data_IF_201676221270
#
_entry.id   IF_201676221270
#
_cell.length_a   1.000
_cell.length_b   1.000
_cell.length_c   1.000
_cell.angle_alpha   90.00
_cell.angle_beta   90.00
_cell.angle_gamma   90.00
#
_symmetry.space_group_name_H-M   'P 1'
#
loop_
_entity.id
_entity.type
_entity.pdbx_description
1 polymer ?
#
# COMPACT_ATOMS: atom_id res chain seq x y z
N UNK A 1 -27.17 -0.82 37.51
CA UNK A 1 -25.94 -0.22 37.19
C UNK A 1 -24.75 -0.65 36.36
N UNK A 2 -24.93 -1.01 34.92
CA UNK A 2 -23.35 -1.48 34.37
C UNK A 2 -22.25 -0.51 34.47
N UNK A 3 -21.08 -0.88 34.85
CA UNK A 3 -19.86 -0.60 34.58
C UNK A 3 -19.37 -0.55 33.44
N UNK A 4 -19.29 0.61 32.77
CA UNK A 4 -19.00 1.16 31.52
C UNK A 4 -17.08 0.65 31.60
N UNK A 5 -16.38 -0.35 31.68
CA UNK A 5 -15.50 -0.45 31.22
C UNK A 5 -14.21 -0.27 30.72
N UNK A 6 -13.28 1.16 30.64
CA UNK A 6 -12.92 1.68 29.62
C UNK A 6 -11.91 1.43 29.50
N UNK A 7 -12.08 -0.32 29.65
CA UNK A 7 -10.25 -1.08 29.25
C UNK A 7 -10.06 -0.53 27.74
N UNK A 8 -8.45 -0.44 27.54
CA UNK A 8 -7.93 -0.34 26.01
C UNK A 8 -7.78 -1.51 25.66
N UNK A 9 -9.00 -1.89 24.32
CA UNK A 9 -9.03 -2.88 24.15
C UNK A 9 -7.34 -3.23 23.18
N UNK A 10 -7.09 -4.04 24.03
CA UNK A 10 -5.16 -4.95 22.98
C UNK A 10 -5.78 -5.31 21.90
N UNK A 11 -5.31 -5.43 20.87
CA UNK A 11 -5.96 -6.02 19.72
C UNK A 11 -4.87 -7.33 20.12
N UNK A 12 -5.72 -8.27 19.29
CA UNK A 12 -4.72 -10.17 19.32
C UNK A 12 -3.94 -9.89 18.43
N UNK A 13 -2.76 -10.44 18.15
CA UNK A 13 -1.76 -10.45 17.45
C UNK A 13 -2.54 -11.44 15.61
N UNK A 14 -3.67 -11.49 16.04
CA UNK A 14 -4.75 -12.08 14.83
C UNK A 14 -5.32 -11.04 13.53
N UNK A 15 -5.80 -10.06 14.56
CA UNK A 15 -5.68 -8.57 14.63
C UNK A 15 -5.04 -7.72 14.23
N UNK A 16 -4.15 -7.70 14.35
CA UNK A 16 -2.95 -7.08 14.03
C UNK A 16 -2.57 -7.52 12.62
N UNK A 17 -2.10 -8.70 12.21
CA UNK A 17 -2.04 -8.97 10.99
C UNK A 17 -3.05 -9.10 9.95
N UNK A 18 -4.59 -8.60 10.44
CA UNK A 18 -5.52 -8.41 9.61
C UNK A 18 -5.01 -7.03 8.99
N UNK A 19 -5.38 -5.82 9.92
CA UNK A 19 -5.16 -4.73 9.96
C UNK A 19 -4.17 -4.36 9.02
N UNK A 20 -2.56 -5.12 9.11
CA UNK A 20 -1.60 -5.21 8.27
C UNK A 20 -1.89 -5.42 6.78
N UNK A 21 -2.55 -6.21 6.88
CA UNK A 21 -3.38 -6.92 5.07
C UNK A 21 -3.84 -5.87 4.80
N UNK A 22 -4.88 -5.08 5.69
CA UNK A 22 -5.87 -3.72 5.50
C UNK A 22 -4.93 -2.91 4.50
N UNK A 23 -4.18 -2.13 5.70
CA UNK A 23 -3.36 -1.12 5.67
C UNK A 23 -2.24 -1.11 4.30
N UNK A 24 -1.43 -2.60 4.31
CA UNK A 24 -0.79 -2.71 2.82
C UNK A 24 -1.45 -2.68 1.54
N UNK A 25 -2.61 -3.04 1.57
CA UNK A 25 -3.55 -2.94 0.54
C UNK A 25 -3.89 -1.38 0.08
N UNK A 26 -4.01 -0.80 0.85
CA UNK A 26 -4.06 0.88 0.69
C UNK A 26 -2.89 1.47 0.35
N UNK A 27 -1.84 0.32 0.78
CA UNK A 27 -0.22 1.33 0.22
C UNK A 27 -0.24 1.38 -1.28
N UNK A 28 -0.83 -0.04 -1.14
CA UNK A 28 0.01 -0.26 -3.12
C UNK A 28 -1.05 0.64 -3.93
N UNK A 29 -2.16 0.73 -3.36
CA UNK A 29 -3.15 1.58 -4.60
C UNK A 29 -2.09 2.42 -4.70
N UNK A 30 -1.21 3.42 -4.08
CA UNK A 30 -0.99 4.49 -4.65
C UNK A 30 0.20 4.44 -5.29
N UNK A 31 1.26 3.29 -5.42
CA UNK A 31 1.93 2.75 -6.93
C UNK A 31 1.13 2.93 -7.62
N UNK A 32 0.10 1.87 -7.76
CA UNK A 32 -1.54 1.91 -8.73
C UNK A 32 -1.29 3.02 -9.06
N UNK A 33 -1.89 4.08 -8.47
CA UNK A 33 -2.85 5.63 -8.84
C UNK A 33 -1.78 6.52 -10.04
N UNK A 34 -0.58 6.02 -9.13
CA UNK A 34 1.02 6.67 -10.02
C UNK A 34 1.14 6.16 -11.41
N UNK A 35 0.94 4.99 -11.20
CA UNK A 35 0.86 4.10 -12.98
C UNK A 35 0.17 4.64 -13.48
N UNK A 36 -1.59 4.52 -13.46
CA UNK A 36 -2.68 4.95 -13.78
C UNK A 36 -2.31 5.92 -14.52
N UNK A 37 -1.71 7.25 -13.55
CA UNK A 37 -1.23 8.46 -14.19
C UNK A 37 -0.52 8.65 -15.10
N UNK A 38 0.25 7.77 -14.77
CA UNK A 38 1.49 8.18 -16.12
C UNK A 38 0.82 7.41 -17.53
N UNK A 39 -0.03 6.64 -16.82
CA UNK A 39 -0.37 5.66 -18.39
C UNK A 39 -1.44 7.00 -19.06
N UNK A 40 -2.33 7.75 -18.53
CA UNK A 40 -3.06 8.70 -18.88
C UNK A 40 -2.72 9.52 -19.22
N UNK A 41 -1.73 10.28 -18.79
CA UNK A 41 -0.12 10.92 -19.60
C UNK A 41 0.09 10.62 -20.71
N UNK A 42 0.21 9.38 -21.19
CA UNK A 42 0.75 8.90 -22.49
C UNK A 42 -0.40 8.60 -23.52
N UNK A 43 -1.39 8.44 -22.78
CA UNK A 43 -2.36 8.67 -23.91
C UNK A 43 -2.75 10.03 -24.03
N UNK A 44 -3.02 10.61 -23.30
CA UNK A 44 -3.69 12.50 -23.21
C UNK A 44 -2.55 13.20 -24.37
N UNK A 45 -1.12 13.00 -24.35
CA UNK A 45 0.09 13.93 -24.79
C UNK A 45 0.68 13.50 -26.04
N UNK A 46 0.07 11.68 -26.58
CA UNK A 46 0.87 11.07 -27.49
C UNK A 46 2.21 11.62 -27.38
N UNK A 47 2.82 11.53 -26.28
CA UNK A 47 4.30 11.88 -25.85
C UNK A 47 4.76 10.76 -24.65
N UNK A 48 5.50 9.34 -25.13
CA UNK A 48 5.59 8.66 -24.01
C UNK A 48 6.13 8.58 -23.33
N UNK A 49 7.54 9.68 -23.62
CA UNK A 49 8.87 9.89 -22.29
C UNK A 49 8.23 10.55 -21.06
N UNK A 50 7.33 11.17 -20.79
CA UNK A 50 6.99 11.64 -19.56
C UNK A 50 6.06 10.87 -18.69
N UNK A 51 5.39 9.88 -19.04
CA UNK A 51 4.31 9.06 -19.30
C UNK A 51 5.04 7.39 -18.59
N UNK A 52 6.15 7.25 -19.09
CA UNK A 52 6.98 6.05 -18.71
C UNK A 52 7.70 6.44 -17.61
N UNK A 53 8.04 7.95 -17.35
CA UNK A 53 8.87 8.59 -16.17
C UNK A 53 8.15 8.00 -14.86
N UNK A 54 6.44 8.01 -15.02
CA UNK A 54 5.77 8.18 -14.12
C UNK A 54 5.59 6.77 -13.53
N UNK A 55 5.11 5.86 -14.89
CA UNK A 55 5.21 4.35 -14.41
C UNK A 55 6.12 3.50 -14.00
N UNK A 56 7.43 4.26 -14.54
CA UNK A 56 8.75 3.62 -13.59
C UNK A 56 8.55 3.87 -11.95
N UNK A 57 8.28 5.32 -11.86
CA UNK A 57 8.26 6.03 -10.65
C UNK A 57 6.99 4.70 -9.65
N UNK A 58 5.87 4.83 -10.17
CA UNK A 58 4.89 4.19 -9.55
C UNK A 58 5.24 2.54 -9.41
N UNK A 59 5.50 1.56 -10.40
CA UNK A 59 6.17 0.42 -10.39
C UNK A 59 7.76 0.46 -9.30
N UNK A 60 8.57 0.84 -9.16
CA UNK A 60 9.57 1.96 -8.36
C UNK A 60 8.88 1.32 -6.52
N UNK A 61 7.95 2.29 -6.92
CA UNK A 61 6.99 2.45 -5.45
C UNK A 61 6.32 1.36 -5.03
N UNK A 62 6.02 0.60 -6.30
CA UNK A 62 5.34 -1.09 -5.59
C UNK A 62 6.26 -1.71 -5.00
N UNK A 63 7.52 -2.16 -5.59
CA UNK A 63 8.44 -3.35 -5.68
C UNK A 63 8.94 -2.60 -4.33
N UNK A 64 9.50 -1.34 -4.03
CA UNK A 64 9.64 -0.77 -3.02
C UNK A 64 8.40 -1.33 -1.67
N UNK A 65 7.11 -1.20 -1.37
CA UNK A 65 6.58 -1.53 -0.94
C UNK A 65 6.43 -3.40 -0.42
N UNK A 66 6.41 -3.73 -1.69
CA UNK A 66 6.46 -5.29 -1.88
C UNK A 66 7.46 -5.82 -1.23
N UNK A 67 8.75 -5.23 -1.40
CA UNK A 67 10.01 -6.09 -0.55
C UNK A 67 9.75 -5.57 1.07
N UNK A 68 9.24 -4.17 1.53
CA UNK A 68 9.28 -4.18 2.64
C UNK A 68 7.84 -4.86 3.55
N UNK A 69 6.71 -5.01 3.28
CA UNK A 69 6.06 -6.21 3.04
C UNK A 69 6.09 -7.60 3.46
N UNK A 70 7.20 -8.14 2.15
CA UNK A 70 7.98 -9.61 2.52
C UNK A 70 8.97 -9.54 3.73
N UNK A 71 9.53 -8.55 4.04
CA UNK A 71 10.29 -8.41 5.04
C UNK A 71 9.71 -8.55 6.68
N UNK A 72 8.54 -7.89 6.63
CA UNK A 72 7.80 -7.96 7.67
C UNK A 72 6.70 -8.71 8.03
N UNK A 73 6.40 -9.56 6.94
CA UNK A 73 5.74 -11.12 6.93
C UNK A 73 6.61 -12.34 7.45
N UNK A 74 7.68 -12.34 6.69
CA UNK A 74 8.59 -13.23 7.37
C UNK A 74 9.57 -12.78 8.70
N UNK A 75 9.01 -11.84 9.31
CA UNK A 75 9.12 -11.77 11.19
C UNK A 75 7.77 -12.64 11.90
N UNK A 76 7.25 -12.86 11.33
CA UNK A 76 5.59 -13.38 11.82
C UNK A 76 5.36 -14.39 11.77
N UNK A 77 6.18 -14.87 11.48
CA UNK A 77 6.65 -16.93 11.62
C UNK A 77 7.45 -17.52 12.45
#
# INVERSE_FOLDING_TARGET
>A
MARKSNGKRKMTALQEFEIMKLVLDKFLWLGFIVMGWGMYLTIRDAAILPGLWYMLGGAVLLLLFLIIIVKEYEIIK
#
